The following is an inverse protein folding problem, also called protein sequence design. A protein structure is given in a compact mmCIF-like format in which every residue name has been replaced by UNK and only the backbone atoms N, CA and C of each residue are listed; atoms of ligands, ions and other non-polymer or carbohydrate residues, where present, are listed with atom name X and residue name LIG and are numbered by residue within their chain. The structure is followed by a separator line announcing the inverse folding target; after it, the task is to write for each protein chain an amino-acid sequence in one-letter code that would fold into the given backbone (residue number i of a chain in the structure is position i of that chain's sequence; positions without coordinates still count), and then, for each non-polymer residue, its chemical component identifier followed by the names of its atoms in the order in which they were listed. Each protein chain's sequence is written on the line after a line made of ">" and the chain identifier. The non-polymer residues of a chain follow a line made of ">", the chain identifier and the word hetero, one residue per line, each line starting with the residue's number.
data_IF_022843902717
#
_entry.id   IF_022843902717
#
_cell.length_a   1.000
_cell.length_b   1.000
_cell.length_c   1.000
_cell.angle_alpha   90.00
_cell.angle_beta   90.00
_cell.angle_gamma   90.00
#
_symmetry.space_group_name_H-M   'P 1'
#
loop_
_entity.id
_entity.type
_entity.pdbx_description
1 polymer ?
#
# COMPACT_ATOMS: atom_id res chain seq x y z
N UNK A 1 3.75 12.77 42.15
CA UNK A 1 2.34 12.21 41.53
C UNK A 1 2.04 12.25 40.34
N UNK A 2 1.90 10.70 39.58
CA UNK A 2 2.20 10.24 38.35
C UNK A 2 0.92 10.60 37.91
N UNK A 3 0.86 11.35 36.51
CA UNK A 3 0.38 11.63 35.77
C UNK A 3 -0.60 10.66 35.00
N UNK A 4 -1.56 9.95 35.22
CA UNK A 4 -2.01 9.26 34.56
C UNK A 4 -1.90 9.41 33.22
N UNK A 5 -1.36 8.32 32.62
CA UNK A 5 -1.35 8.26 31.20
C UNK A 5 -2.24 7.28 30.82
N UNK A 6 -3.14 8.16 30.27
CA UNK A 6 -4.16 7.14 29.86
C UNK A 6 -3.98 7.15 28.78
N UNK A 7 -3.37 6.18 27.88
CA UNK A 7 -3.48 5.72 26.46
C UNK A 7 -4.67 5.73 25.80
N UNK A 8 -5.29 6.42 25.45
CA UNK A 8 -6.34 7.61 24.62
C UNK A 8 -5.59 6.69 23.40
N UNK A 9 -5.62 6.09 22.61
CA UNK A 9 -5.29 5.95 21.15
C UNK A 9 -6.31 6.90 20.40
N UNK A 10 -5.80 7.85 20.24
CA UNK A 10 -5.97 8.61 19.24
C UNK A 10 -5.23 8.28 18.07
N UNK A 11 -5.54 7.56 16.94
CA UNK A 11 -5.30 7.51 16.12
C UNK A 11 -3.75 8.88 15.15
N UNK A 12 -2.66 8.79 14.63
CA UNK A 12 -2.28 9.91 13.80
C UNK A 12 -3.00 10.69 13.17
N UNK A 13 -3.18 11.62 12.46
CA UNK A 13 -3.98 12.51 11.69
C UNK A 13 -3.67 11.74 10.31
N UNK A 14 -2.64 11.30 9.49
CA UNK A 14 -2.67 10.67 8.38
C UNK A 14 -3.09 9.38 8.50
N UNK A 15 -3.63 8.25 9.81
CA UNK A 15 -4.83 7.79 9.62
C UNK A 15 -5.70 7.90 9.75
N UNK A 16 -6.11 9.31 9.82
CA UNK A 16 -7.82 9.86 9.77
C UNK A 16 -7.85 10.05 8.27
N UNK A 17 -7.03 10.58 7.32
CA UNK A 17 -6.74 11.02 5.93
C UNK A 17 -7.22 9.66 5.47
N UNK A 18 -5.84 8.53 5.25
CA UNK A 18 -6.05 7.10 4.98
C UNK A 18 -7.47 6.64 5.19
N UNK A 19 -8.11 7.11 6.25
CA UNK A 19 -9.33 6.10 6.39
C UNK A 19 -10.34 6.79 4.99
N UNK A 20 -10.62 7.97 5.23
CA UNK A 20 -11.22 8.91 4.19
C UNK A 20 -10.99 9.12 3.18
N UNK A 21 -9.93 8.78 2.30
CA UNK A 21 -9.15 8.45 0.92
C UNK A 21 -9.62 6.71 0.83
N UNK A 22 -9.64 6.08 1.45
CA UNK A 22 -9.96 4.79 1.21
C UNK A 22 -11.47 4.60 0.89
N UNK A 23 -12.44 5.22 1.62
CA UNK A 23 -14.03 5.26 1.97
C UNK A 23 -14.32 5.90 0.97
N UNK A 24 -13.70 7.28 0.29
CA UNK A 24 -13.99 7.63 -1.15
C UNK A 24 -13.28 7.09 -2.34
N UNK A 25 -12.25 6.43 -2.14
CA UNK A 25 -11.83 5.66 -3.55
C UNK A 25 -12.79 4.05 -3.33
N UNK A 26 -13.02 3.65 -2.28
CA UNK A 26 -13.92 2.34 -2.51
C UNK A 26 -15.56 2.54 -2.19
N UNK A 27 -16.05 3.89 -2.21
CA UNK A 27 -17.22 4.31 -2.71
C UNK A 27 -18.38 4.27 -4.31
N UNK A 28 -16.83 4.61 -5.13
CA UNK A 28 -17.27 4.11 -6.55
C UNK A 28 -16.49 2.70 -7.07
N UNK A 29 -17.38 1.80 -7.71
CA UNK A 29 -17.15 0.25 -8.10
C UNK A 29 -16.07 1.04 -9.10
N UNK A 30 -15.74 1.78 -10.04
CA UNK A 30 -15.13 1.81 -11.42
C UNK A 30 -13.61 2.34 -11.01
N UNK A 31 -13.39 2.39 -9.62
CA UNK A 31 -12.11 2.64 -9.27
C UNK A 31 -11.41 1.32 -8.39
N UNK A 32 -12.34 0.90 -8.05
CA UNK A 32 -11.70 -0.49 -7.12
C UNK A 32 -12.77 -1.73 -6.96
N UNK A 33 -13.12 -2.64 -7.25
CA UNK A 33 -14.06 -3.86 -6.81
C UNK A 33 -14.26 -3.72 -5.26
N UNK A 34 -15.46 -4.50 -4.75
CA UNK A 34 -15.99 -4.87 -3.40
C UNK A 34 -14.74 -6.06 -3.15
N UNK A 35 -14.09 -5.37 -2.19
CA UNK A 35 -13.31 -5.97 -0.96
C UNK A 35 -12.49 -6.27 -1.59
N UNK A 36 -11.47 -5.98 -3.25
CA UNK A 36 -10.34 -5.18 -3.98
C UNK A 36 -9.54 -4.37 -3.54
N UNK A 37 -8.43 -4.56 -4.04
CA UNK A 37 -7.38 -2.92 -3.28
C UNK A 37 -7.29 -3.06 -2.08
N UNK A 38 -5.74 -1.92 -1.91
CA UNK A 38 -5.46 -1.50 -0.41
C UNK A 38 -4.84 -0.52 -0.41
N UNK A 39 -4.66 0.54 0.61
CA UNK A 39 -4.62 2.04 0.93
C UNK A 39 -3.59 1.55 1.76
N UNK A 40 -2.21 2.65 1.85
CA UNK A 40 -1.31 2.75 3.33
C UNK A 40 -1.28 3.73 3.36
N UNK A 41 -0.61 4.53 4.66
CA UNK A 41 0.10 5.29 5.05
C UNK A 41 1.77 5.22 5.79
N UNK A 42 2.60 5.95 5.88
CA UNK A 42 3.11 5.92 7.08
C UNK A 42 3.47 7.20 7.25
N UNK A 43 3.79 6.90 9.24
CA UNK A 43 3.83 7.97 9.72
C UNK A 43 4.68 7.53 11.19
N UNK A 44 5.42 8.30 11.56
CA UNK A 44 6.30 8.71 12.44
C UNK A 44 5.52 9.07 14.11
N UNK A 45 5.52 8.16 14.93
CA UNK A 45 4.83 7.55 16.50
C UNK A 45 5.64 7.35 17.37
N UNK A 46 5.51 7.75 18.68
CA UNK A 46 6.40 7.90 19.78
C UNK A 46 6.12 6.44 20.15
N UNK A 47 7.11 5.78 20.00
CA UNK A 47 7.15 3.73 20.80
C UNK A 47 6.74 4.58 22.43
N UNK A 48 5.94 3.79 23.26
CA UNK A 48 5.08 3.91 24.18
C UNK A 48 6.44 3.63 25.38
N UNK A 49 6.95 2.55 25.19
CA UNK A 49 8.05 2.07 25.78
C UNK A 49 9.27 2.66 26.11
N UNK A 50 9.51 3.18 24.64
CA UNK A 50 11.20 3.45 24.70
C UNK A 50 11.41 4.88 24.68
N UNK A 51 10.03 6.03 24.47
CA UNK A 51 10.07 7.05 23.84
C UNK A 51 10.96 7.21 22.58
N UNK A 52 11.31 6.65 21.60
CA UNK A 52 11.50 6.97 20.46
C UNK A 52 10.81 6.91 19.33
N UNK A 53 11.10 7.81 18.32
CA UNK A 53 10.34 7.92 17.30
C UNK A 53 10.39 6.86 16.27
N UNK A 54 9.75 6.33 15.78
CA UNK A 54 9.14 4.89 15.07
C UNK A 54 8.68 4.79 14.27
N UNK A 55 9.09 4.93 12.92
CA UNK A 55 8.06 4.52 11.23
C UNK A 55 7.13 3.97 11.51
N UNK A 56 5.52 3.65 11.00
CA UNK A 56 4.86 2.88 11.72
C UNK A 56 4.32 2.77 9.94
N UNK A 57 4.21 1.89 9.45
CA UNK A 57 2.83 1.70 8.29
C UNK A 57 1.80 1.14 8.55
N UNK A 58 1.02 2.03 7.84
CA UNK A 58 -0.92 1.79 8.34
C UNK A 58 -1.47 1.00 6.77
N UNK A 59 -1.90 -0.20 6.77
CA UNK A 59 -2.20 -0.56 5.39
C UNK A 59 -3.94 -1.15 5.55
N UNK A 60 -4.59 -1.14 4.77
CA UNK A 60 -5.80 -2.29 5.04
C UNK A 60 -5.37 -4.00 4.72
N UNK A 61 -5.79 -4.18 6.27
CA UNK A 61 -5.43 -5.63 6.03
C UNK A 61 -6.23 -6.68 5.41
N UNK A 62 -6.20 -7.51 5.56
CA UNK A 62 -7.12 -8.94 4.42
C UNK A 62 -8.07 -8.99 4.69
N UNK A 63 -8.96 -8.78 3.56
CA UNK A 63 -10.46 -8.89 3.78
C UNK A 63 -11.23 -7.29 3.59
N UNK A 64 -12.32 -7.25 3.84
CA UNK A 64 -12.95 -6.42 4.41
C UNK A 64 -13.21 -5.60 2.44
N UNK A 65 -13.29 -4.15 2.80
CA UNK A 65 -13.86 -3.62 1.69
C UNK A 65 -13.36 -2.11 2.23
N UNK A 66 -12.67 -1.37 1.05
CA UNK A 66 -12.24 -0.29 1.21
C UNK A 66 -13.26 1.09 1.36
N UNK A 67 -14.34 0.81 0.93
CA UNK A 67 -15.59 1.64 1.09
C UNK A 67 -16.12 1.78 2.48
N UNK A 68 -16.14 1.18 3.58
CA UNK A 68 -16.03 0.79 4.74
C UNK A 68 -15.04 0.43 5.51
N UNK A 69 -13.92 0.93 4.87
CA UNK A 69 -12.62 0.91 6.17
C UNK A 69 -12.94 1.62 7.25
N UNK A 70 -12.26 0.78 8.39
CA UNK A 70 -12.10 2.25 9.86
C UNK A 70 -10.73 1.74 10.27
N UNK A 71 -10.10 2.04 11.50
CA UNK A 71 -8.64 2.00 11.71
C UNK A 71 -8.22 0.57 12.09
N UNK A 72 -9.50 -0.16 12.48
CA UNK A 72 -9.48 -1.19 13.17
C UNK A 72 -9.25 -2.28 12.23
N UNK A 73 -9.65 -1.87 10.90
CA UNK A 73 -9.45 -3.07 9.27
C UNK A 73 -7.80 -2.70 9.06
N UNK A 74 -7.14 -1.60 9.75
CA UNK A 74 -5.64 -0.93 9.41
C UNK A 74 -4.30 -2.10 9.56
N UNK A 75 -3.75 -2.85 9.09
CA UNK A 75 -2.99 -3.74 9.39
C UNK A 75 -1.76 -2.92 10.20
N UNK A 76 -1.01 -2.48 11.29
CA UNK A 76 0.05 -1.94 11.80
C UNK A 76 1.54 -2.31 11.67
N UNK A 77 2.03 -1.58 11.16
CA UNK A 77 3.77 -2.66 11.13
C UNK A 77 4.70 -1.54 11.05
N UNK A 78 5.64 -2.13 11.65
CA UNK A 78 6.90 -1.40 12.47
C UNK A 78 7.61 -1.26 10.50
N UNK A 79 7.62 -0.09 9.91
CA UNK A 79 8.16 -0.23 8.72
C UNK A 79 9.58 -0.70 8.88
N UNK A 80 10.70 -0.56 9.35
CA UNK A 80 11.68 -1.04 9.72
C UNK A 80 12.18 -2.47 9.39
N UNK A 81 11.15 -3.63 10.27
CA UNK A 81 11.17 -4.46 10.13
C UNK A 81 10.55 -4.82 8.68
N UNK A 82 9.57 -4.50 8.10
CA UNK A 82 8.98 -4.75 6.77
C UNK A 82 10.13 -4.71 6.06
N UNK A 83 10.89 -3.80 6.19
CA UNK A 83 11.83 -3.21 5.48
C UNK A 83 13.25 -4.28 5.38
N UNK A 84 13.50 -4.54 6.62
CA UNK A 84 14.70 -5.88 7.10
C UNK A 84 14.07 -7.13 6.40
N UNK A 85 12.95 -7.31 6.51
CA UNK A 85 13.13 -8.54 5.50
C UNK A 85 13.31 -9.25 4.32
N UNK A 86 13.67 -7.88 3.55
CA UNK A 86 14.61 -8.07 2.14
C UNK A 86 15.54 -9.04 2.63
N UNK A 87 16.14 -9.32 3.53
CA UNK A 87 17.60 -9.87 3.84
C UNK A 87 17.36 -11.19 4.16
N UNK A 88 16.02 -11.59 4.20
CA UNK A 88 15.26 -13.04 4.67
C UNK A 88 14.79 -13.76 3.70
N UNK A 89 14.65 -12.74 2.93
CA UNK A 89 13.63 -13.70 1.70
C UNK A 89 14.60 -14.24 0.71
N UNK A 90 13.99 -15.51 0.59
CA UNK A 90 14.38 -16.18 -0.08
C UNK A 90 14.03 -16.59 -1.55
N UNK A 91 13.18 -15.76 -2.04
CA UNK A 91 13.04 -15.52 -3.75
C UNK A 91 11.54 -16.23 -3.90
N UNK A 92 11.27 -16.13 -5.21
CA UNK A 92 9.39 -16.42 -5.34
C UNK A 92 8.69 -17.57 -5.07
N UNK A 93 9.73 -18.98 -4.79
CA UNK A 93 9.05 -19.93 -3.99
C UNK A 93 9.11 -19.99 -2.56
N UNK A 94 8.91 -19.14 -1.94
CA UNK A 94 9.21 -18.91 -0.62
C UNK A 94 7.96 -17.59 -0.15
N UNK A 95 7.12 -17.14 -1.28
CA UNK A 95 6.09 -16.00 -1.21
C UNK A 95 5.47 -16.10 0.40
N UNK A 96 4.59 -17.03 0.43
CA UNK A 96 4.18 -17.67 1.61
C UNK A 96 4.22 -17.58 2.61
N UNK A 97 6.06 -17.77 3.08
CA UNK A 97 6.81 -17.59 4.49
C UNK A 97 6.38 -16.03 4.48
N UNK A 98 6.58 -14.95 3.64
CA UNK A 98 6.70 -13.31 3.71
C UNK A 98 5.50 -13.48 4.41
N UNK A 99 4.22 -13.86 4.29
CA UNK A 99 3.02 -13.40 5.10
C UNK A 99 2.52 -13.86 6.25
N UNK A 100 3.76 -15.17 6.68
CA UNK A 100 3.78 -15.55 7.90
C UNK A 100 4.77 -14.18 8.64
N UNK A 101 5.76 -13.86 7.91
CA UNK A 101 7.07 -13.07 8.60
C UNK A 101 6.04 -11.42 8.59
N UNK A 102 5.62 -10.96 8.07
CA UNK A 102 4.49 -9.88 8.58
C UNK A 102 3.79 -10.16 10.24
N UNK A 103 3.62 -10.58 10.53
CA UNK A 103 3.33 -11.08 12.01
C UNK A 103 4.22 -10.61 12.77
N UNK A 104 5.39 -11.13 12.83
CA UNK A 104 6.48 -10.71 13.19
C UNK A 104 6.71 -9.33 13.32
N UNK A 105 6.77 -8.45 12.70
CA UNK A 105 6.79 -6.85 12.34
C UNK A 105 5.94 -6.20 12.65
N UNK A 106 4.71 -6.77 13.62
CA UNK A 106 3.76 -5.81 14.18
C UNK A 106 4.03 -4.90 15.19
N UNK A 107 3.30 -3.35 14.78
CA UNK A 107 3.27 -2.45 15.76
C UNK A 107 1.89 -2.89 16.81
N UNK A 108 2.33 -2.29 17.91
CA UNK A 108 1.67 -1.99 19.45
C UNK A 108 0.69 -3.39 19.31
N UNK A 109 0.59 -4.82 18.76
CA UNK A 109 0.10 -5.91 19.00
C UNK A 109 -1.81 -6.13 18.67
N UNK A 110 -2.27 -4.76 17.74
CA UNK A 110 -3.29 -4.63 16.96
C UNK A 110 -3.48 -4.69 15.57
N UNK A 111 -4.63 -4.76 15.23
CA UNK A 111 -4.94 -4.27 14.16
C UNK A 111 -5.70 -5.66 13.27
N UNK A 112 -6.13 -5.62 12.08
CA UNK A 112 -6.25 -6.51 11.10
C UNK A 112 -5.15 -7.54 10.66
N UNK A 113 -5.68 -8.23 10.32
CA UNK A 113 -4.11 -9.45 9.78
C UNK A 113 -3.59 -8.20 8.30
N UNK A 114 -1.76 -8.56 8.21
CA UNK A 114 -1.40 -8.08 6.72
C UNK A 114 -1.76 -8.47 5.72
N UNK A 115 -2.04 -8.21 4.64
CA UNK A 115 -2.42 -8.79 3.17
C UNK A 115 -1.00 -8.71 2.59
N UNK A 116 -0.87 -10.25 1.64
CA UNK A 116 0.28 -10.15 0.53
C UNK A 116 0.94 -8.88 -0.08
N UNK A 117 0.04 -8.38 -0.10
CA UNK A 117 -0.27 -6.67 -0.84
C UNK A 117 0.97 -5.64 0.21
N UNK A 118 1.25 -6.11 1.20
CA UNK A 118 1.39 -5.60 2.47
C UNK A 118 3.33 -5.05 2.05
N UNK A 119 3.86 -5.41 1.21
CA UNK A 119 5.04 -5.54 0.77
C UNK A 119 5.22 -4.52 -0.17
N UNK A 120 4.39 -4.31 -1.21
CA UNK A 120 4.39 -3.07 -2.22
C UNK A 120 4.57 -2.13 -1.14
N UNK A 121 3.23 -1.73 -0.32
CA UNK A 121 3.18 -0.29 0.49
C UNK A 121 4.28 -0.07 1.41
N UNK A 122 5.26 -0.67 2.15
CA UNK A 122 6.26 -0.51 2.52
C UNK A 122 7.50 -0.28 2.11
N UNK A 123 7.77 -0.91 0.85
CA UNK A 123 9.15 -0.84 -0.17
C UNK A 123 9.03 0.16 -1.00
N UNK A 124 8.17 0.89 -0.85
CA UNK A 124 7.57 1.79 -1.89
C UNK A 124 7.62 3.30 -1.43
N UNK A 125 9.24 3.75 -1.62
CA UNK A 125 9.53 4.83 -0.31
C UNK A 125 8.75 6.29 -1.07
N UNK A 126 7.29 6.09 -0.36
CA UNK A 126 6.88 7.49 -0.53
C UNK A 126 5.75 6.94 0.87
N UNK A 127 4.98 8.29 1.55
CA UNK A 127 4.78 8.04 2.42
C UNK A 127 2.72 7.67 2.15
N UNK A 128 2.53 7.73 1.26
CA UNK A 128 1.08 7.17 0.47
C UNK A 128 1.07 6.38 -0.67
N UNK A 129 0.48 5.14 -0.41
CA UNK A 129 0.49 4.34 -1.79
C UNK A 129 -1.06 4.00 -1.89
N UNK A 130 -1.82 3.56 -2.90
CA UNK A 130 -3.11 2.93 -3.34
C UNK A 130 -2.63 1.92 -4.33
N UNK A 131 -3.40 0.71 -3.89
CA UNK A 131 -3.64 -0.34 -5.11
C UNK A 131 -4.90 -0.26 -5.20
N UNK A 132 -5.32 -0.52 -6.45
CA UNK A 132 -6.79 -0.32 -6.87
C UNK A 132 -7.14 -1.38 -8.11
N UNK A 133 -8.14 -1.48 -7.99
CA UNK A 133 -8.58 -2.27 -9.26
C UNK A 133 -9.81 -1.75 -10.13
N UNK A 134 -9.34 -0.56 -10.81
CA UNK A 134 -10.46 0.43 -11.34
C UNK A 134 -10.77 -0.65 -12.82
N UNK A 135 -12.17 -0.78 -13.66
CA UNK A 135 -12.27 -1.36 -14.42
C UNK A 135 -11.60 -0.86 -15.62
N UNK A 136 -11.41 0.25 -16.12
CA UNK A 136 -10.47 0.55 -17.33
C UNK A 136 -9.06 0.39 -17.07
N UNK A 137 -8.10 0.19 -16.04
CA UNK A 137 -6.74 0.08 -16.13
C UNK A 137 -6.93 -1.81 -15.68
N UNK A 138 -7.68 -2.54 -15.30
CA UNK A 138 -7.49 -3.88 -15.70
C UNK A 138 -8.16 -4.16 -17.21
N UNK A 139 -8.65 -3.65 -17.52
CA UNK A 139 -8.89 -3.80 -19.07
C UNK A 139 -7.57 -3.62 -19.83
N UNK A 140 -6.75 -2.51 -19.45
CA UNK A 140 -5.61 -2.09 -20.47
C UNK A 140 -4.84 -3.15 -19.74
N UNK A 141 -4.67 -3.59 -18.67
CA UNK A 141 -4.02 -4.30 -18.05
C UNK A 141 -3.87 -6.04 -18.15
N UNK A 142 -5.32 -6.49 -18.77
CA UNK A 142 -5.51 -7.39 -19.29
C UNK A 142 -5.41 -7.70 -21.05
N UNK A 143 -4.74 -6.75 -21.62
CA UNK A 143 -4.77 -6.79 -22.99
C UNK A 143 -3.76 -7.26 -23.26
N UNK A 144 -3.70 -7.89 -24.59
CA UNK A 144 -2.02 -8.59 -25.26
C UNK A 144 -1.56 -7.84 -25.16
N UNK A 145 -1.36 -6.55 -25.49
CA UNK A 145 -0.37 -5.33 -25.86
C UNK A 145 -0.77 -4.47 -24.76
N UNK A 146 -0.93 -4.92 -23.71
CA UNK A 146 -1.28 -3.33 -22.54
C UNK A 146 0.24 -2.93 -22.24
N UNK A 147 1.21 -3.47 -22.53
CA UNK A 147 2.25 -2.06 -22.38
C UNK A 147 2.26 -1.38 -23.13
N UNK A 148 2.59 -1.58 -24.63
CA UNK A 148 2.04 -0.88 -25.35
C UNK A 148 0.86 0.45 -24.91
N UNK A 149 -0.05 0.10 -24.67
CA UNK A 149 -1.19 1.42 -24.39
C UNK A 149 -0.81 1.50 -23.55
N UNK A 150 -0.13 0.90 -22.17
CA UNK A 150 0.22 1.70 -20.77
C UNK A 150 1.55 2.72 -21.17
N UNK A 151 2.31 2.57 -22.32
CA UNK A 151 3.35 3.41 -22.35
C UNK A 151 2.80 4.61 -23.29
N UNK A 152 1.48 4.31 -24.36
CA UNK A 152 1.05 5.72 -25.14
C UNK A 152 0.20 5.94 -24.18
N UNK A 153 -0.89 5.83 -23.90
CA UNK A 153 -1.34 6.91 -22.52
C UNK A 153 -0.97 7.47 -21.53
N UNK A 154 0.31 7.07 -20.37
CA UNK A 154 0.43 7.77 -20.09
C UNK A 154 1.99 7.78 -20.19
N UNK A 155 2.56 7.61 -21.40
CA UNK A 155 4.08 7.76 -20.82
C UNK A 155 5.13 7.93 -20.32
N UNK A 156 5.78 8.13 -19.34
CA UNK A 156 6.82 8.14 -18.72
C UNK A 156 6.35 8.21 -16.85
N UNK A 157 5.09 8.41 -16.88
CA UNK A 157 4.22 9.01 -15.66
C UNK A 157 4.17 7.30 -15.24
N UNK A 158 3.64 6.40 -15.94
CA UNK A 158 3.50 5.20 -15.34
C UNK A 158 4.47 4.22 -15.74
N UNK A 159 4.41 3.54 -15.21
CA UNK A 159 5.19 2.26 -16.07
C UNK A 159 4.86 0.87 -15.85
N UNK A 160 4.75 -0.13 -16.55
CA UNK A 160 4.43 -1.56 -16.93
C UNK A 160 5.44 -2.62 -16.29
N UNK A 161 4.61 -3.31 -15.19
CA UNK A 161 4.92 -4.32 -14.22
C UNK A 161 4.19 -5.87 -15.27
N UNK A 162 5.11 -6.82 -16.20
CA UNK A 162 4.45 -7.67 -16.63
C UNK A 162 4.13 -8.63 -15.00
N UNK A 163 2.91 -9.38 -15.61
CA UNK A 163 2.29 -10.46 -14.66
C UNK A 163 3.27 -10.93 -13.63
N UNK A 164 3.05 -10.94 -12.21
CA UNK A 164 3.56 -11.74 -11.26
C UNK A 164 2.53 -11.11 -10.22
N UNK A 165 2.49 -13.19 -9.21
CA UNK A 165 2.23 -13.38 -8.48
C UNK A 165 2.34 -12.08 -7.02
N UNK A 166 0.98 -11.99 -6.66
CA UNK A 166 1.22 -10.97 -5.36
C UNK A 166 2.12 -11.18 -4.23
N UNK A 167 3.10 -10.28 -4.10
CA UNK A 167 3.28 -10.87 -3.10
C UNK A 167 4.75 -9.88 -2.82
N UNK A 168 5.96 -10.56 -1.98
CA UNK A 168 7.50 -9.65 -1.76
C UNK A 168 8.30 -9.30 -2.85
N UNK A 169 8.12 -10.05 -3.97
CA UNK A 169 8.96 -9.85 -4.70
C UNK A 169 8.45 -8.90 -5.71
N UNK A 170 6.55 -9.16 -6.21
CA UNK A 170 6.26 -7.65 -6.62
C UNK A 170 6.51 -6.53 -6.17
N UNK A 171 6.76 -6.17 -4.60
CA UNK A 171 6.94 -4.94 -4.04
C UNK A 171 7.96 -4.95 -4.17
N UNK A 172 8.70 -5.48 -4.36
CA UNK A 172 10.81 -5.37 -4.87
C UNK A 172 10.55 -4.66 -6.00
N UNK A 173 10.50 -5.09 -7.04
CA UNK A 173 9.87 -4.97 -8.29
C UNK A 173 9.67 -3.12 -7.87
N UNK A 174 8.62 -3.23 -7.94
CA UNK A 174 7.96 -2.04 -7.81
C UNK A 174 8.84 -0.80 -7.30
N UNK A 175 9.22 -1.06 -5.77
CA UNK A 175 10.24 -0.13 -5.47
C UNK A 175 11.35 0.15 -5.88
N UNK A 176 12.04 -0.89 -6.61
CA UNK A 176 13.20 -0.43 -7.33
C UNK A 176 12.87 0.66 -8.76
N UNK A 177 11.85 0.05 -9.57
CA UNK A 177 11.39 0.92 -10.61
C UNK A 177 10.59 2.58 -10.09
N UNK A 178 10.62 2.53 -8.70
CA UNK A 178 10.08 4.00 -8.14
C UNK A 178 11.63 4.83 -7.72
N UNK A 179 12.69 4.08 -7.53
CA UNK A 179 13.77 4.20 -6.90
C UNK A 179 14.35 4.76 -8.46
N UNK A 180 14.48 4.11 -9.38
CA UNK A 180 14.91 4.38 -10.34
C UNK A 180 14.99 5.45 -11.51
N UNK A 181 13.34 5.70 -11.16
CA UNK A 181 12.27 6.42 -12.04
C UNK A 181 11.85 7.86 -11.20
N UNK A 182 12.14 8.73 -10.36
CA UNK A 182 11.57 9.74 -9.41
C UNK A 182 10.42 10.67 -9.83
N UNK A 183 10.08 10.04 -11.60
CA UNK A 183 9.60 10.99 -11.83
C UNK A 183 7.85 9.78 -11.90
N UNK A 184 7.83 8.80 -11.65
CA UNK A 184 6.81 8.12 -12.07
C UNK A 184 5.85 8.22 -10.52
N UNK A 185 4.62 8.16 -11.34
CA UNK A 185 3.73 8.90 -10.61
C UNK A 185 2.69 7.06 -9.92
N UNK A 186 3.32 5.94 -10.47
CA UNK A 186 2.45 4.40 -10.29
C UNK A 186 2.97 3.77 -11.84
N UNK A 187 2.21 2.51 -11.16
CA UNK A 187 2.56 1.14 -12.15
C UNK A 187 1.12 0.65 -12.80
N UNK A 188 1.06 0.04 -13.44
CA UNK A 188 -0.09 -0.65 -13.78
C UNK A 188 0.92 -2.30 -14.01
N UNK A 189 -0.22 -2.79 -13.32
CA UNK A 189 0.22 -4.38 -12.86
C UNK A 189 -0.64 -5.18 -13.92
N UNK A 190 0.24 -5.75 -15.20
CA UNK A 190 -0.21 -6.61 -15.91
C UNK A 190 -1.13 -7.87 -15.23
N UNK A 191 -2.19 -8.17 -15.60
CA UNK A 191 -2.94 -8.92 -15.26
C UNK A 191 -3.78 -8.88 -13.72
N UNK A 192 -3.33 -8.00 -13.19
CA UNK A 192 -3.81 -7.20 -11.98
C UNK A 192 -4.22 -6.05 -11.72
N UNK A 193 -3.91 -5.10 -11.68
CA UNK A 193 -4.40 -3.73 -11.14
C UNK A 193 -3.66 -2.61 -11.54
N UNK A 194 -3.62 -1.22 -10.67
CA UNK A 194 -3.22 -0.21 -10.75
C UNK A 194 -2.52 0.48 -9.17
N UNK A 195 -1.15 0.47 -9.10
CA UNK A 195 -0.50 0.73 -7.60
C UNK A 195 0.27 2.58 -8.12
N UNK A 196 -0.44 3.57 -7.10
CA UNK A 196 0.06 4.46 -7.04
C UNK A 196 0.86 5.27 -5.44
N UNK A 197 0.91 6.27 -5.74
CA UNK A 197 1.77 6.84 -4.53
C UNK A 197 2.02 8.70 -4.62
N UNK A 198 2.07 8.92 -3.28
CA UNK A 198 2.51 10.62 -3.68
C UNK A 198 2.90 10.83 -2.02
N UNK A 199 3.61 12.00 -2.41
CA UNK A 199 3.95 12.66 -0.69
C UNK A 199 2.64 13.08 0.07
N UNK A 200 1.49 13.58 0.35
CA UNK A 200 0.35 13.82 1.08
C UNK A 200 -0.81 12.54 0.45
N UNK A 201 -1.91 12.50 1.68
CA UNK A 201 -3.15 11.44 1.29
C UNK A 201 -3.62 12.05 0.18
N UNK A 202 -3.84 13.83 -0.20
CA UNK A 202 -4.50 14.14 -0.91
C UNK A 202 -3.97 14.10 -2.21
N UNK A 203 -2.66 14.18 -2.37
CA UNK A 203 -1.70 14.24 -3.73
C UNK A 203 -2.42 12.57 -4.55
N UNK A 204 -2.08 11.48 -3.31
CA UNK A 204 -2.42 10.02 -3.43
C UNK A 204 -3.82 9.94 -4.34
N UNK A 205 -4.54 9.87 -3.32
CA UNK A 205 -5.97 10.19 -3.99
C UNK A 205 -6.14 10.43 -5.49
N UNK A 206 -5.53 12.13 -6.02
CA UNK A 206 -5.67 12.90 -6.84
C UNK A 206 -4.87 12.24 -8.02
N UNK A 207 -3.43 11.48 -7.64
CA UNK A 207 -2.96 10.43 -8.68
C UNK A 207 -3.67 9.40 -9.26
N UNK A 208 -4.87 8.46 -8.50
CA UNK A 208 -5.36 7.41 -8.42
C UNK A 208 -6.55 7.89 -9.78
N UNK A 209 -7.29 8.62 -8.98
CA UNK A 209 -8.41 9.38 -9.66
C UNK A 209 -7.76 9.81 -11.35
N UNK A 210 -6.85 10.81 -11.32
CA UNK A 210 -6.30 10.97 -12.90
C UNK A 210 -5.66 9.97 -13.49
N UNK A 211 -5.56 8.98 -13.44
CA UNK A 211 -4.67 7.95 -14.25
C UNK A 211 -5.95 7.03 -14.31
N UNK A 212 -7.61 7.05 -13.76
CA UNK A 212 -8.77 6.28 -14.22
C UNK A 212 -9.07 6.94 -14.56
N UNK A 213 -9.59 8.55 -14.65
CA UNK A 213 -10.04 9.34 -15.69
C UNK A 213 -10.07 9.35 -17.06
#
# INVERSE_FOLDING_TARGET
>A
MREDVTLDATWPPEVEALVARSNTLGADPRVTNYGGGNTSCKAAVVDPVTGAETDVLYVKGSGGDLGTLRPEGLATLRLDRVRALRGVYRGVDHEDEMVEAFEHCRWAGGGAAPSIDTAMHALVDAPHVDHLHPDAVIALAAAADGEALTKECFGRELAWVPWRRPGFELGLQIAALAADNPGLRGVVLGGHGLTTWAATSEACQATSLDVIA
#
